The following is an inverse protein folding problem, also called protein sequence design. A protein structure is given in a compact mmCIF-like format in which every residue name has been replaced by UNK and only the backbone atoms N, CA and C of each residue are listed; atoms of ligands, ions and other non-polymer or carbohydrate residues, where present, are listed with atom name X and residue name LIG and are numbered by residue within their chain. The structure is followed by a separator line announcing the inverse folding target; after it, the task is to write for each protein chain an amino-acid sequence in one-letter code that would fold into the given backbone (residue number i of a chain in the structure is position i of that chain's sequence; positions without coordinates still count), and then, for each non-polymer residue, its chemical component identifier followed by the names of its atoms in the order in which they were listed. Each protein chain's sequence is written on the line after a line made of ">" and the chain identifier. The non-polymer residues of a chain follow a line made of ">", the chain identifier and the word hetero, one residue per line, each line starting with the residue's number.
data_IF_241184176554
#
_entry.id   IF_241184176554
#
_cell.length_a   1.000
_cell.length_b   1.000
_cell.length_c   1.000
_cell.angle_alpha   90.00
_cell.angle_beta   90.00
_cell.angle_gamma   90.00
#
_symmetry.space_group_name_H-M   'P 1'
#
loop_
_entity.id
_entity.type
_entity.pdbx_description
1 polymer ?
#
# COMPACT_ATOMS: atom_id res chain seq x y z
N UNK A 1 34.31 -1.94 -8.28
CA UNK A 1 33.25 -1.88 -9.18
C UNK A 1 32.05 -1.42 -8.63
N UNK A 2 31.81 0.12 -9.41
CA UNK A 2 31.02 0.99 -8.84
C UNK A 2 29.41 0.51 -9.81
N UNK A 3 28.46 0.75 -8.58
CA UNK A 3 26.75 0.85 -9.19
C UNK A 3 26.00 2.15 -9.00
N UNK A 4 25.80 2.03 -10.62
CA UNK A 4 24.41 3.44 -10.65
C UNK A 4 23.15 3.23 -10.35
N UNK A 5 22.52 4.27 -9.73
CA UNK A 5 20.95 4.06 -9.77
C UNK A 5 20.81 4.04 -10.79
N UNK A 6 19.27 3.43 -10.82
CA UNK A 6 18.85 2.99 -12.34
C UNK A 6 19.41 2.32 -13.23
N UNK A 7 20.77 1.70 -12.61
CA UNK A 7 21.49 0.75 -13.83
C UNK A 7 20.95 -0.71 -14.08
N UNK A 8 20.73 -1.26 -14.64
CA UNK A 8 20.64 -2.66 -14.87
C UNK A 8 21.83 -3.30 -15.26
N UNK A 9 22.56 -4.62 -14.31
CA UNK A 9 23.54 -5.05 -14.73
C UNK A 9 23.33 -6.58 -14.87
N UNK A 10 23.84 -7.36 -16.14
CA UNK A 10 23.46 -9.32 -15.97
C UNK A 10 25.01 -9.13 -15.35
N UNK A 11 24.48 -10.52 -14.48
CA UNK A 11 25.72 -11.20 -13.92
C UNK A 11 26.08 -12.35 -14.06
N UNK A 12 26.79 -13.14 -14.28
CA UNK A 12 27.11 -14.71 -13.91
C UNK A 12 27.95 -14.52 -12.72
N UNK A 13 27.24 -15.89 -11.51
CA UNK A 13 27.23 -15.64 -10.19
C UNK A 13 27.46 -17.25 -10.57
N UNK A 14 28.22 -17.60 -9.20
CA UNK A 14 28.65 -19.34 -8.53
C UNK A 14 28.78 -19.68 -7.59
N UNK A 15 29.03 -20.30 -6.96
CA UNK A 15 29.23 -20.68 -5.75
C UNK A 15 31.08 -20.40 -4.98
N UNK A 16 31.68 -20.28 -6.19
CA UNK A 16 33.28 -20.32 -6.18
C UNK A 16 33.58 -18.91 -6.66
N UNK A 17 32.62 -18.11 -7.60
CA UNK A 17 33.04 -16.55 -8.08
C UNK A 17 31.63 -15.74 -7.21
N UNK A 18 31.50 -15.69 -5.79
CA UNK A 18 30.76 -14.21 -5.63
C UNK A 18 31.21 -13.08 -6.27
N UNK A 19 29.98 -11.95 -6.29
CA UNK A 19 30.19 -10.85 -6.90
C UNK A 19 29.77 -10.07 -5.94
N UNK A 20 30.49 -9.34 -6.02
CA UNK A 20 30.08 -7.93 -5.05
C UNK A 20 30.32 -6.55 -5.90
N UNK A 21 29.66 -5.44 -5.58
CA UNK A 21 28.95 -4.07 -6.15
C UNK A 21 29.17 -3.21 -4.57
N UNK A 22 30.30 -1.96 -4.96
CA UNK A 22 29.72 -0.89 -4.37
C UNK A 22 28.94 0.25 -5.26
N UNK A 23 27.53 0.57 -3.77
CA UNK A 23 27.11 1.51 -4.37
C UNK A 23 27.03 2.69 -3.34
N UNK A 24 26.90 3.30 -3.61
CA UNK A 24 27.03 4.82 -2.84
C UNK A 24 25.36 5.82 -3.24
N UNK A 25 24.71 6.38 -1.92
CA UNK A 25 23.52 6.87 -2.02
C UNK A 25 23.98 8.58 -3.36
N UNK A 26 22.76 8.96 -4.32
CA UNK A 26 23.17 9.92 -4.62
C UNK A 26 22.28 11.12 -3.64
N UNK A 27 22.68 12.47 -3.37
CA UNK A 27 22.29 13.30 -2.75
C UNK A 27 20.89 13.22 -2.35
N UNK A 28 19.80 13.15 -3.48
CA UNK A 28 18.22 13.24 -3.44
C UNK A 28 17.92 12.30 -3.49
N UNK A 29 18.49 11.09 -3.32
CA UNK A 29 17.75 10.07 -3.15
C UNK A 29 18.05 9.19 -1.34
N UNK A 30 16.59 9.16 -0.61
CA UNK A 30 16.88 8.61 0.84
C UNK A 30 17.01 6.98 0.81
N UNK A 31 15.82 6.66 0.00
CA UNK A 31 15.91 4.80 0.13
C UNK A 31 15.69 4.37 -1.77
N UNK A 32 16.56 3.62 -1.66
CA UNK A 32 16.49 2.46 -3.14
C UNK A 32 16.19 1.11 -2.89
N UNK A 33 15.70 0.43 -3.55
CA UNK A 33 15.77 -0.88 -3.43
C UNK A 33 16.78 -1.41 -4.27
N UNK A 34 17.22 -2.52 -3.47
CA UNK A 34 17.70 -3.69 -4.28
C UNK A 34 17.24 -4.54 -4.76
N UNK A 35 17.42 -4.83 -6.36
CA UNK A 35 16.35 -5.97 -6.71
C UNK A 35 17.36 -6.87 -7.80
N UNK A 36 16.99 -7.84 -7.42
CA UNK A 36 17.70 -9.17 -7.88
C UNK A 36 16.79 -9.99 -8.57
N UNK A 37 16.93 -10.06 -9.79
CA UNK A 37 16.10 -11.21 -10.87
C UNK A 37 17.06 -12.09 -11.39
N UNK A 38 16.55 -13.47 -12.01
CA UNK A 38 16.99 -14.56 -12.80
C UNK A 38 15.62 -15.50 -13.52
N UNK A 39 16.15 -16.25 -13.96
CA UNK A 39 15.16 -17.33 -15.31
C UNK A 39 15.98 -18.45 -14.46
N UNK A 40 16.90 -18.69 -13.78
CA UNK A 40 17.18 -20.25 -13.50
C UNK A 40 16.75 -20.62 -12.33
N UNK A 41 16.31 -21.75 -11.70
CA UNK A 41 15.72 -22.17 -10.35
C UNK A 41 17.07 -22.53 -9.34
N UNK A 42 18.35 -22.24 -9.41
CA UNK A 42 18.99 -22.21 -8.73
C UNK A 42 18.83 -21.01 -8.03
N UNK A 43 19.52 -21.85 -6.04
CA UNK A 43 19.15 -20.74 -4.77
C UNK A 43 20.43 -19.81 -5.10
N UNK A 44 20.28 -18.59 -4.73
CA UNK A 44 21.26 -17.66 -4.77
C UNK A 44 20.83 -16.78 -3.59
N UNK A 45 21.80 -15.87 -2.79
CA UNK A 45 21.75 -14.92 -1.90
C UNK A 45 21.82 -13.68 -2.39
N UNK A 46 21.41 -13.04 -1.79
CA UNK A 46 21.80 -11.38 -2.05
C UNK A 46 21.99 -10.64 -0.35
N UNK A 47 22.88 -10.13 -0.24
CA UNK A 47 23.17 -9.54 1.50
C UNK A 47 23.46 -8.13 0.70
N UNK A 48 23.56 -7.20 2.03
CA UNK A 48 23.80 -5.58 1.75
C UNK A 48 24.66 -5.60 3.29
N UNK A 49 25.77 -5.20 2.64
CA UNK A 49 26.91 -4.83 3.64
C UNK A 49 27.39 -3.65 3.91
N UNK A 50 27.66 -3.02 5.52
CA UNK A 50 28.42 -1.81 5.41
C UNK A 50 29.80 -1.77 4.53
N UNK A 51 29.89 -0.82 3.87
CA UNK A 51 31.26 -0.08 3.03
C UNK A 51 32.84 -0.89 3.75
N UNK A 52 31.98 -1.22 5.37
CA UNK A 52 33.52 -1.66 6.39
C UNK A 52 34.34 -2.73 6.05
N UNK A 53 35.14 -3.11 6.03
CA UNK A 53 35.90 -4.09 5.56
C UNK A 53 35.84 -4.89 7.05
N UNK A 54 35.43 -6.21 7.31
CA UNK A 54 35.68 -7.19 6.12
C UNK A 54 34.67 -7.48 5.41
N UNK A 55 34.60 -7.78 4.04
CA UNK A 55 33.39 -8.32 3.27
C UNK A 55 33.04 -9.57 3.38
N UNK A 56 31.73 -10.07 3.77
CA UNK A 56 31.15 -11.38 3.68
C UNK A 56 31.12 -11.71 2.21
N UNK A 57 31.76 -12.49 1.46
CA UNK A 57 31.37 -12.83 0.17
C UNK A 57 31.13 -14.74 0.51
N UNK A 58 31.62 -15.47 1.02
CA UNK A 58 31.65 -17.02 0.85
C UNK A 58 29.79 -17.37 1.77
N UNK A 59 29.08 -18.13 0.76
CA UNK A 59 28.15 -18.56 1.76
C UNK A 59 27.71 -18.52 3.20
N UNK A 60 28.87 -19.80 3.84
CA UNK A 60 29.06 -19.64 4.99
C UNK A 60 29.16 -18.17 5.85
N UNK A 61 29.60 -17.14 5.54
CA UNK A 61 29.43 -16.08 6.17
C UNK A 61 28.66 -14.51 5.72
N UNK A 62 27.92 -15.03 4.59
CA UNK A 62 27.45 -14.24 3.98
C UNK A 62 26.12 -13.31 4.22
N UNK A 63 25.60 -14.39 5.83
CA UNK A 63 24.48 -14.31 6.45
C UNK A 63 25.09 -13.06 7.21
N UNK A 64 25.68 -13.04 7.72
CA UNK A 64 26.55 -12.31 8.60
C UNK A 64 26.33 -10.56 8.17
N UNK A 65 26.08 -10.76 7.16
CA UNK A 65 25.65 -9.47 6.84
C UNK A 65 24.44 -8.48 7.19
N UNK A 66 24.62 -7.15 7.09
CA UNK A 66 23.29 -6.50 7.78
C UNK A 66 21.83 -6.71 7.71
N UNK A 67 21.71 -7.21 6.23
CA UNK A 67 20.48 -7.35 5.58
C UNK A 67 20.26 -8.70 4.65
N UNK A 68 20.36 -9.89 4.94
CA UNK A 68 20.46 -10.92 3.78
C UNK A 68 18.71 -11.37 3.09
N UNK A 69 18.98 -11.44 2.01
CA UNK A 69 17.56 -12.39 1.21
C UNK A 69 17.83 -13.42 0.66
N UNK A 70 17.53 -14.79 0.75
CA UNK A 70 17.52 -15.80 -0.45
C UNK A 70 16.72 -15.47 -1.77
N UNK A 71 17.14 -16.20 -2.74
CA UNK A 71 15.97 -15.99 -4.18
C UNK A 71 16.42 -17.89 -4.79
N UNK A 72 15.30 -17.81 -5.61
CA UNK A 72 15.22 -18.80 -6.61
C UNK A 72 15.03 -17.98 -7.62
N UNK A 73 14.24 -17.09 -8.02
CA UNK A 73 13.98 -16.50 -8.92
C UNK A 73 14.03 -15.10 -8.68
N UNK A 74 13.57 -14.30 -7.62
CA UNK A 74 13.89 -12.33 -7.39
C UNK A 74 14.03 -12.69 -6.02
N UNK A 75 14.83 -11.76 -5.83
CA UNK A 75 14.83 -10.99 -4.39
C UNK A 75 14.87 -8.81 -4.51
N UNK A 76 14.34 -8.54 -3.02
CA UNK A 76 13.82 -7.53 -3.44
C UNK A 76 14.47 -6.73 -1.74
N UNK A 77 15.77 -6.16 -1.51
CA UNK A 77 15.75 -5.63 -0.28
C UNK A 77 15.80 -4.22 -0.45
N UNK A 78 14.98 -3.78 0.26
CA UNK A 78 14.58 -1.82 0.47
C UNK A 78 16.13 -1.43 1.43
N UNK A 79 16.67 -0.43 0.81
CA UNK A 79 17.51 -0.18 1.68
C UNK A 79 17.35 1.50 2.41
N UNK A 80 17.71 1.96 3.22
CA UNK A 80 17.87 3.39 3.41
C UNK A 80 19.32 3.70 4.06
N UNK A 81 19.40 5.09 3.07
CA UNK A 81 20.29 5.68 3.60
C UNK A 81 21.24 6.47 5.12
N UNK A 82 19.96 6.17 5.50
CA UNK A 82 20.19 6.50 7.23
C UNK A 82 20.96 5.32 7.71
N UNK A 83 20.67 4.02 7.41
CA UNK A 83 21.42 2.77 7.85
C UNK A 83 23.06 2.63 7.08
N UNK A 84 23.33 3.25 5.76
CA UNK A 84 24.88 3.00 5.15
C UNK A 84 24.59 4.44 4.62
N UNK A 85 25.30 5.49 5.46
CA UNK A 85 25.68 6.73 5.14
C UNK A 85 27.10 7.32 4.62
N UNK A 86 28.21 6.46 4.66
CA UNK A 86 29.17 5.84 3.49
C UNK A 86 29.10 5.12 2.15
N UNK A 87 27.78 4.41 2.03
CA UNK A 87 27.78 3.39 1.04
C UNK A 87 27.54 2.27 1.50
N UNK A 88 27.37 1.19 0.43
CA UNK A 88 27.50 -0.52 0.90
C UNK A 88 28.05 -1.50 -0.46
N UNK A 89 28.17 -2.24 -0.27
CA UNK A 89 28.14 -3.15 -0.81
C UNK A 89 27.07 -4.18 -0.44
N UNK A 90 26.81 -4.94 -2.36
CA UNK A 90 25.63 -5.39 -2.40
C UNK A 90 26.16 -6.59 -2.78
N UNK A 91 26.44 -7.97 -2.17
CA UNK A 91 26.95 -9.10 -2.33
C UNK A 91 26.21 -10.28 -3.33
N UNK A 92 26.67 -11.09 -3.98
CA UNK A 92 25.71 -12.06 -4.41
C UNK A 92 26.20 -13.28 -4.60
N UNK A 93 25.86 -14.55 -4.13
CA UNK A 93 26.67 -15.75 -4.24
C UNK A 93 24.95 -16.26 -4.26
N UNK A 94 25.58 -17.56 -5.50
CA UNK A 94 24.96 -18.63 -5.98
C UNK A 94 25.03 -19.92 -4.50
N UNK A 95 24.22 -20.20 -3.91
CA UNK A 95 24.48 -21.53 -2.43
C UNK A 95 24.83 -22.48 -3.42
N UNK A 96 25.24 -23.58 -2.85
CA UNK A 96 26.04 -24.87 -3.07
C UNK A 96 24.79 -26.00 -3.02
N UNK A 97 23.44 -25.89 -2.25
CA UNK A 97 22.47 -26.26 -2.62
C UNK A 97 21.38 -25.44 -2.50
N UNK A 98 20.21 -26.03 -2.62
CA UNK A 98 18.68 -25.08 -2.74
C UNK A 98 17.75 -25.21 -0.92
N UNK A 99 18.52 -25.20 -0.26
CA UNK A 99 18.13 -25.77 0.97
C UNK A 99 16.93 -24.35 1.35
N UNK A 100 17.52 -23.27 1.19
CA UNK A 100 17.52 -22.11 1.75
C UNK A 100 16.59 -21.06 0.97
N UNK A 101 16.06 -22.02 -0.19
CA UNK A 101 14.66 -21.60 -1.11
C UNK A 101 13.66 -22.66 -1.06
N UNK A 102 14.13 -23.60 -1.01
CA UNK A 102 12.85 -24.71 -1.00
C UNK A 102 13.46 -25.74 -0.30
N UNK A 103 12.47 -26.58 0.42
CA UNK A 103 12.26 -28.12 1.18
C UNK A 103 13.22 -28.86 0.33
N UNK A 104 12.97 -28.88 -0.90
CA UNK A 104 12.85 -29.62 -1.99
C UNK A 104 14.15 -29.66 -2.59
N UNK A 105 15.44 -30.76 -2.38
CA UNK A 105 16.78 -30.86 -2.81
C UNK A 105 16.43 -31.13 -4.39
N UNK A 106 16.33 -30.04 -4.80
CA UNK A 106 16.02 -30.45 -6.62
C UNK A 106 16.96 -30.29 -7.43
N UNK A 107 18.27 -29.91 -6.77
CA UNK A 107 19.82 -30.13 -7.82
C UNK A 107 20.57 -29.83 -6.59
N UNK A 108 21.14 -31.01 -5.63
CA UNK A 108 22.31 -31.94 -5.20
C UNK A 108 23.32 -32.30 -5.80
N UNK A 109 23.19 -32.50 -6.96
CA UNK A 109 24.41 -33.16 -7.80
C UNK A 109 24.69 -32.31 -9.64
N UNK A 110 24.62 -30.99 -9.32
CA UNK A 110 25.49 -30.54 -10.82
C UNK A 110 26.54 -29.91 -9.90
N UNK A 111 27.45 -30.12 -10.68
CA UNK A 111 28.77 -29.95 -10.99
C UNK A 111 29.44 -28.34 -10.66
N UNK A 112 28.73 -27.42 -12.08
CA UNK A 112 28.36 -26.56 -12.51
C UNK A 112 27.21 -25.69 -12.43
N UNK A 113 27.30 -25.15 -10.88
CA UNK A 113 26.28 -24.08 -10.83
C UNK A 113 26.36 -22.98 -11.01
N UNK A 114 25.99 -22.37 -12.34
CA UNK A 114 26.12 -20.80 -12.41
C UNK A 114 24.49 -20.23 -12.64
N UNK A 115 24.40 -19.50 -12.28
CA UNK A 115 22.98 -18.01 -12.35
C UNK A 115 23.55 -16.73 -13.06
N UNK A 116 22.75 -16.67 -13.89
CA UNK A 116 22.73 -15.58 -14.60
C UNK A 116 21.50 -14.55 -13.87
N UNK A 117 21.90 -13.55 -12.86
CA UNK A 117 21.11 -12.48 -12.15
C UNK A 117 21.52 -10.95 -12.57
N UNK A 118 20.42 -10.73 -13.34
CA UNK A 118 20.24 -9.04 -13.24
C UNK A 118 19.67 -8.33 -12.41
N UNK A 119 20.93 -7.58 -11.51
CA UNK A 119 20.82 -6.68 -10.12
C UNK A 119 20.40 -4.96 -11.10
N UNK A 120 19.21 -4.61 -10.21
CA UNK A 120 18.91 -3.01 -10.12
C UNK A 120 18.68 -2.78 -8.87
N UNK A 121 19.60 -1.36 -9.09
CA UNK A 121 19.05 -0.06 -8.10
C UNK A 121 17.94 0.73 -8.00
N UNK A 122 16.75 0.77 -7.71
CA UNK A 122 16.12 2.03 -8.59
C UNK A 122 15.78 2.57 -6.59
N UNK A 123 15.41 3.34 -6.95
CA UNK A 123 15.13 4.89 -6.30
C UNK A 123 13.55 4.28 -5.69
N UNK A 124 13.49 4.70 -4.43
CA UNK A 124 12.20 4.34 -3.46
C UNK A 124 11.48 5.41 -3.28
N UNK A 125 9.85 5.43 -3.39
CA UNK A 125 9.08 6.79 -2.99
C UNK A 125 9.66 7.44 -1.74
N UNK A 126 9.96 8.73 -2.12
CA UNK A 126 10.56 9.73 -1.35
C UNK A 126 9.46 10.11 0.02
N UNK A 127 10.10 10.34 1.26
CA UNK A 127 9.32 10.30 2.48
C UNK A 127 8.22 11.94 1.83
N UNK A 128 8.29 12.49 1.26
CA UNK A 128 7.62 13.82 0.89
C UNK A 128 6.48 13.30 0.33
N UNK A 129 6.85 12.10 -1.10
CA UNK A 129 5.60 11.98 -1.57
C UNK A 129 4.32 10.78 -0.86
N UNK A 130 5.38 10.41 -0.16
CA UNK A 130 4.56 9.49 0.97
C UNK A 130 3.61 10.30 1.83
N UNK A 131 4.15 10.99 2.66
CA UNK A 131 3.27 12.13 3.33
C UNK A 131 2.32 12.65 2.46
N UNK A 132 2.34 13.47 1.50
CA UNK A 132 1.56 14.05 0.46
C UNK A 132 0.72 12.86 0.00
N UNK A 133 0.83 11.75 -0.32
CA UNK A 133 -0.48 10.15 -0.66
C UNK A 133 -1.25 10.16 0.77
N UNK A 134 -0.34 10.20 1.81
CA UNK A 134 -1.20 10.50 2.91
C UNK A 134 -1.97 11.37 3.18
N UNK A 135 -1.51 12.59 3.65
CA UNK A 135 -2.80 13.60 3.47
C UNK A 135 -3.80 14.13 2.21
N UNK A 136 -3.75 13.30 1.25
CA UNK A 136 -4.37 13.26 -0.20
C UNK A 136 -5.42 12.25 0.22
N UNK A 137 -5.42 10.89 1.14
CA UNK A 137 -6.41 10.06 1.15
C UNK A 137 -6.80 10.60 2.55
N UNK A 138 -6.12 11.17 3.83
CA UNK A 138 -6.90 11.58 4.84
C UNK A 138 -8.09 12.94 4.90
N UNK A 139 -7.43 13.67 3.29
CA UNK A 139 -8.26 15.20 3.35
C UNK A 139 -9.52 14.48 2.42
N UNK A 140 -9.14 13.69 1.52
CA UNK A 140 -10.40 12.90 0.83
C UNK A 140 -11.55 12.24 2.05
N UNK A 141 -10.87 11.14 2.68
CA UNK A 141 -11.95 11.19 3.87
C UNK A 141 -12.69 12.10 4.64
N UNK A 142 -12.05 13.02 4.76
CA UNK A 142 -12.40 14.16 5.73
C UNK A 142 -13.50 15.15 4.95
N UNK A 143 -13.42 15.13 3.85
CA UNK A 143 -14.25 16.05 2.54
C UNK A 143 -15.80 15.23 2.71
N UNK A 144 -15.55 13.70 2.91
CA UNK A 144 -17.29 13.20 2.95
C UNK A 144 -17.84 13.29 4.02
N UNK A 145 -16.86 12.99 5.35
CA UNK A 145 -17.80 13.53 6.53
C UNK A 145 -18.14 14.67 6.61
N UNK A 146 -17.23 16.07 6.42
CA UNK A 146 -17.62 17.35 6.08
C UNK A 146 -18.70 17.45 5.25
N UNK A 147 -19.15 16.96 4.20
CA UNK A 147 -20.38 16.74 3.58
C UNK A 147 -21.17 16.16 3.80
N UNK A 148 -21.19 15.23 4.22
CA UNK A 148 -22.31 14.37 5.10
C UNK A 148 -22.62 15.26 6.12
N UNK A 149 -21.89 15.86 6.93
CA UNK A 149 -22.67 16.65 8.26
C UNK A 149 -23.08 18.14 7.72
N UNK A 150 -22.43 18.78 6.81
CA UNK A 150 -23.38 19.75 6.21
C UNK A 150 -24.92 19.45 5.70
N UNK A 151 -24.76 18.13 5.03
CA UNK A 151 -25.93 17.89 4.68
C UNK A 151 -26.97 17.99 5.89
N UNK A 152 -26.64 16.91 6.80
CA UNK A 152 -27.56 16.69 8.32
C UNK A 152 -27.58 17.99 8.91
N UNK A 153 -26.84 19.10 8.90
CA UNK A 153 -27.37 20.42 9.80
C UNK A 153 -28.21 21.05 8.63
N UNK A 154 -27.91 21.37 7.18
CA UNK A 154 -28.89 21.75 6.02
C UNK A 154 -30.42 21.28 6.85
N UNK A 155 -30.57 19.52 6.48
CA UNK A 155 -31.96 19.14 7.08
C UNK A 155 -32.43 19.08 8.20
N UNK A 156 -31.79 19.90 9.06
CA UNK A 156 -32.02 20.09 10.73
C UNK A 156 -32.88 21.15 10.79
N UNK A 157 -32.26 22.20 9.93
CA UNK A 157 -32.56 23.56 10.05
C UNK A 157 -33.59 23.96 9.31
N UNK A 158 -34.10 22.91 8.11
CA UNK A 158 -35.23 23.18 7.17
C UNK A 158 -36.49 22.02 8.02
N UNK A 159 -36.13 21.46 8.46
CA UNK A 159 -36.94 20.59 9.18
C UNK A 159 -37.39 21.87 10.56
N UNK A 160 -36.23 22.07 11.48
CA UNK A 160 -37.09 23.57 12.32
C UNK A 160 -37.74 24.55 11.38
N UNK A 161 -37.29 24.83 10.33
CA UNK A 161 -38.11 25.99 9.88
C UNK A 161 -39.65 25.49 9.36
N UNK A 162 -39.87 24.27 8.97
CA UNK A 162 -41.16 23.76 8.89
C UNK A 162 -42.43 23.34 9.78
N UNK A 163 -41.35 23.57 11.11
CA UNK A 163 -42.58 23.19 12.16
C UNK A 163 -42.97 24.47 12.53
N UNK A 164 -43.28 25.87 11.99
CA UNK A 164 -44.25 26.68 12.31
C UNK A 164 -44.96 27.30 11.32
N UNK A 165 -44.45 26.83 10.01
CA UNK A 165 -46.20 26.66 9.66
C UNK A 165 -46.80 25.88 9.14
N UNK A 166 -47.11 24.73 10.16
CA UNK A 166 -47.64 23.88 9.84
C UNK A 166 -48.99 23.75 11.05
N UNK A 167 -48.53 24.33 12.30
CA UNK A 167 -49.13 25.19 12.69
C UNK A 167 -50.18 25.29 12.54
N UNK A 168 -49.83 26.88 12.09
CA UNK A 168 -50.90 28.35 11.33
C UNK A 168 -52.04 27.53 10.73
N UNK A 169 -51.41 26.81 9.82
CA UNK A 169 -52.47 26.01 8.74
C UNK A 169 -53.87 24.65 9.22
N UNK A 170 -53.35 24.24 10.44
CA UNK A 170 -54.12 23.82 11.43
C UNK A 170 -55.13 24.67 12.57
N UNK A 171 -54.46 25.70 13.12
CA UNK A 171 -55.22 26.80 13.79
C UNK A 171 -56.19 27.35 12.96
N UNK A 172 -56.12 27.71 11.68
CA UNK A 172 -56.87 28.56 11.15
C UNK A 172 -58.20 27.92 10.48
N UNK A 173 -58.10 26.41 10.40
CA UNK A 173 -59.09 25.56 9.85
C UNK A 173 -60.23 25.03 10.87
N UNK A 174 -59.96 25.89 12.34
CA UNK A 174 -61.11 25.61 13.49
C UNK A 174 -61.72 26.79 13.87
N UNK A 175 -61.29 27.96 13.26
CA UNK A 175 -61.99 28.93 13.49
C UNK A 175 -62.63 29.50 12.30
N UNK A 176 -64.05 29.51 11.94
CA UNK A 176 -65.51 30.28 11.55
C UNK A 176 -66.59 29.44 12.21
N UNK A 177 -67.08 30.57 12.75
CA UNK A 177 -68.72 30.48 12.92
C UNK A 177 -69.59 30.97 12.45
N UNK A 178 -70.84 30.19 12.72
CA UNK A 178 -72.47 31.32 12.53
C UNK A 178 -72.70 31.37 11.05
N UNK A 179 -73.87 30.96 10.64
CA UNK A 179 -75.58 30.27 11.24
C UNK A 179 -76.58 30.89 10.07
N UNK A 180 -77.38 29.61 9.60
CA UNK A 180 -78.23 30.50 8.61
C UNK A 180 -79.17 29.30 8.66
N UNK A 181 -80.03 29.19 9.08
CA UNK A 181 -81.48 28.69 9.11
C UNK A 181 -82.31 28.59 7.68
N UNK A 182 -82.48 27.57 7.12
CA UNK A 182 -84.20 27.35 6.55
C UNK A 182 -84.55 25.57 5.96
N UNK A 183 -85.73 25.55 6.76
CA UNK A 183 -86.24 24.66 6.54
C UNK A 183 -87.11 24.58 5.10
N UNK A 184 -87.41 23.50 4.19
CA UNK A 184 -88.60 22.52 4.48
C UNK A 184 -88.82 21.83 3.67
N UNK A 185 -89.70 20.38 3.19
CA UNK A 185 -90.15 18.80 3.70
C UNK A 185 -90.05 18.09 2.88
N UNK A 186 -90.32 17.02 3.55
CA UNK A 186 -90.97 15.70 3.70
C UNK A 186 -90.83 14.79 2.29
N UNK A 187 -91.25 13.03 2.70
CA UNK A 187 -90.63 11.97 3.26
C UNK A 187 -90.51 10.57 2.16
N UNK A 188 -90.18 9.49 2.53
CA UNK A 188 -90.40 8.65 2.21
C UNK A 188 -89.58 6.78 3.14
N UNK A 189 -90.39 6.00 3.14
CA UNK A 189 -90.24 4.78 4.16
C UNK A 189 -89.76 3.92 3.61
N UNK A 190 -89.20 3.04 4.69
CA UNK A 190 -89.37 1.51 4.30
C UNK A 190 -88.03 0.77 4.08
N UNK A 191 -88.09 -0.15 5.12
CA UNK A 191 -88.08 -1.35 5.45
C UNK A 191 -86.10 -1.58 5.06
N UNK A 192 -85.13 -2.65 5.68
CA UNK A 192 -85.21 -3.79 6.37
C UNK A 192 -85.03 -4.62 7.28
N UNK A 193 -85.48 -5.80 8.02
CA UNK A 193 -85.02 -6.52 9.03
C UNK A 193 -83.93 -7.46 9.35
N UNK A 194 -82.99 -8.02 9.61
CA UNK A 194 -83.36 -8.28 11.35
C UNK A 194 -82.23 -8.37 11.71
#
# INVERSE_FOLDING_TARGET
>A
FFFRLNQEKNVDVTPSQPVFYEFRFPDDVEMVLVRASASDDFCAMVSIQNITCPVFDSEENIQYGNSYQTMTYQAGITVRKENYPNGLYIVLVVLTNDEACSQSFRHLIHIHREKKVTLIVEEKITKLEYLAAIFAGLGFCAFFYIVTLILACISYIRQKRKGPLQRSLLDDSMISPEDGNFADPSPSYGTIQT
#
